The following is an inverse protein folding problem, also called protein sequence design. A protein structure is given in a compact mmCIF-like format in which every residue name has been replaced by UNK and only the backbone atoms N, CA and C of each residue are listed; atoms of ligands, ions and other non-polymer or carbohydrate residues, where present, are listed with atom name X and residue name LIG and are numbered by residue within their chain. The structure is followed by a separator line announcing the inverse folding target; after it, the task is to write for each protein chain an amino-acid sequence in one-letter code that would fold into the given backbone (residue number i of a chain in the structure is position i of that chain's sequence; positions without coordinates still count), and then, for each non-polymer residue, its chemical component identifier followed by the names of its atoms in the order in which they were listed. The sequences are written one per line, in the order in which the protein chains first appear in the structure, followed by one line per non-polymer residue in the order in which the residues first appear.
data_IF_220741183128
#
_entry.id   IF_220741183128
#
_cell.length_a   1.000
_cell.length_b   1.000
_cell.length_c   1.000
_cell.angle_alpha   90.00
_cell.angle_beta   90.00
_cell.angle_gamma   90.00
#
_symmetry.space_group_name_H-M   'P 1'
#
loop_
_entity.id
_entity.type
_entity.pdbx_description
1 polymer ?
#
# COMPACT_ATOMS: atom_id res chain seq x y z
N UNK A 1 26.24 -33.97 4.15
CA UNK A 1 25.32 -33.20 3.92
C UNK A 1 24.75 -32.39 2.85
N UNK A 2 24.02 -32.47 1.67
CA UNK A 2 23.71 -32.40 0.47
C UNK A 2 23.89 -30.59 0.28
N UNK A 3 24.50 -29.83 0.31
CA UNK A 3 24.49 -28.34 -0.29
C UNK A 3 23.85 -27.97 -1.16
N UNK A 4 23.95 -29.17 -1.96
CA UNK A 4 22.97 -28.87 -3.26
C UNK A 4 21.35 -28.43 -3.31
N UNK A 5 20.95 -29.60 -2.33
CA UNK A 5 19.13 -28.88 -2.52
C UNK A 5 18.77 -27.47 -1.54
N UNK A 6 19.34 -26.44 -1.11
CA UNK A 6 19.28 -25.23 -0.74
C UNK A 6 19.72 -24.51 -1.65
N UNK A 7 20.94 -24.27 -2.21
CA UNK A 7 21.37 -24.39 -3.65
C UNK A 7 20.01 -24.02 -4.84
N UNK A 8 19.14 -25.77 -5.01
CA UNK A 8 18.57 -25.07 -6.30
C UNK A 8 17.25 -24.37 -5.98
N UNK A 9 16.91 -24.85 -4.29
CA UNK A 9 15.51 -23.66 -3.81
C UNK A 9 15.64 -22.34 -3.91
N UNK A 10 17.39 -22.22 -4.17
CA UNK A 10 17.57 -20.33 -4.27
C UNK A 10 17.68 -19.74 -5.25
N UNK A 11 18.04 -20.75 -6.67
CA UNK A 11 18.24 -20.15 -7.70
C UNK A 11 17.16 -20.18 -8.58
N UNK A 12 15.53 -19.69 -8.57
CA UNK A 12 14.34 -19.42 -8.87
C UNK A 12 13.69 -18.04 -7.80
N UNK A 13 14.10 -17.76 -6.98
CA UNK A 13 13.21 -16.57 -6.20
C UNK A 13 13.14 -14.93 -7.19
N UNK A 14 11.87 -15.40 -7.56
CA UNK A 14 11.00 -13.96 -7.86
C UNK A 14 10.31 -13.17 -7.04
N UNK A 15 10.48 -12.13 -7.75
CA UNK A 15 9.32 -10.48 -7.70
C UNK A 15 8.07 -11.20 -7.17
N UNK A 16 7.63 -12.31 -8.13
CA UNK A 16 6.35 -13.05 -7.67
C UNK A 16 6.28 -13.73 -6.95
N UNK A 17 7.06 -14.20 -6.47
CA UNK A 17 6.96 -15.27 -5.12
C UNK A 17 7.36 -14.39 -4.06
N UNK A 18 7.81 -13.76 -3.81
CA UNK A 18 7.57 -12.51 -2.25
C UNK A 18 6.42 -11.38 -2.77
N UNK A 19 5.65 -11.44 -3.80
CA UNK A 19 4.16 -11.10 -3.82
C UNK A 19 2.97 -11.86 -3.18
N UNK A 20 3.62 -13.01 -3.60
CA UNK A 20 2.45 -14.13 -3.07
C UNK A 20 2.59 -14.57 -2.22
N UNK A 21 4.35 -14.71 -0.62
CA UNK A 21 4.43 -15.13 0.34
C UNK A 21 3.89 -14.03 0.85
N UNK A 22 4.18 -12.68 0.84
CA UNK A 22 3.98 -11.67 1.15
C UNK A 22 2.78 -10.98 1.35
N UNK A 23 1.98 -11.64 0.33
CA UNK A 23 0.05 -11.08 0.18
C UNK A 23 0.17 -9.93 -0.21
N UNK A 24 0.92 -9.40 -0.38
CA UNK A 24 0.94 -7.81 -0.55
C UNK A 24 0.15 -7.01 -1.50
N UNK A 25 -0.42 -8.58 -2.93
CA UNK A 25 -1.58 -8.41 -3.56
C UNK A 25 -3.03 -8.06 -2.84
N UNK A 26 -3.07 -8.77 -2.18
CA UNK A 26 -4.48 -9.41 -0.58
C UNK A 26 -4.86 -8.00 0.09
N UNK A 27 -3.65 -7.24 0.70
CA UNK A 27 -3.32 -6.46 1.52
C UNK A 27 -3.33 -5.12 1.29
N UNK A 28 -2.42 -5.00 0.42
CA UNK A 28 -1.89 -3.37 -0.17
C UNK A 28 -3.02 -2.89 -0.97
N UNK A 29 -3.93 -3.28 -1.50
CA UNK A 29 -5.06 -2.93 -2.10
C UNK A 29 -4.88 -1.58 -3.27
N UNK A 30 -3.61 -2.19 -3.42
CA UNK A 30 -3.56 -0.87 -4.83
C UNK A 30 -2.97 0.24 -4.49
N UNK A 31 -2.76 0.22 -3.16
CA UNK A 31 -1.53 1.38 -2.68
C UNK A 31 -0.42 0.84 -2.67
N UNK A 32 -0.19 -0.39 -2.27
CA UNK A 32 1.50 -1.28 -2.02
C UNK A 32 2.01 -2.12 -3.07
N UNK A 33 2.76 -2.30 -3.72
CA UNK A 33 3.19 -3.12 -4.77
C UNK A 33 4.86 -3.58 -4.35
N UNK A 34 5.36 -4.29 -5.28
CA UNK A 34 6.95 -4.44 -5.50
C UNK A 34 6.97 -4.29 -6.71
N UNK A 35 8.16 -3.36 -7.36
CA UNK A 35 8.31 -2.86 -8.14
C UNK A 35 9.60 -3.80 -8.83
N UNK A 36 10.52 -3.32 -10.32
CA UNK A 36 11.16 -4.28 -10.94
C UNK A 36 12.69 -4.52 -9.74
N UNK A 37 13.21 -3.79 -9.25
CA UNK A 37 13.78 -3.74 -8.55
C UNK A 37 14.02 -4.73 -7.39
N UNK A 38 12.35 -4.98 -6.51
CA UNK A 38 12.11 -5.44 -6.12
C UNK A 38 11.83 -5.37 -4.50
N UNK A 39 11.57 -3.55 -4.33
CA UNK A 39 11.95 -2.81 -3.70
C UNK A 39 10.29 -2.19 -3.35
N UNK A 40 9.69 -2.37 -1.81
CA UNK A 40 8.60 -2.40 -2.11
C UNK A 40 7.96 -0.70 -2.72
N UNK A 41 6.82 -0.32 -3.12
CA UNK A 41 6.41 0.52 -3.33
C UNK A 41 4.57 1.27 -2.83
N UNK A 42 4.72 2.54 -2.70
CA UNK A 42 3.48 3.17 -2.64
C UNK A 42 3.14 3.95 -3.66
N UNK A 43 1.48 3.70 -4.02
CA UNK A 43 0.75 4.55 -4.92
C UNK A 43 -0.33 5.13 -4.15
N UNK A 44 -0.05 6.59 -3.73
CA UNK A 44 -1.26 6.93 -2.58
C UNK A 44 -2.71 7.48 -3.58
N UNK A 45 -3.13 6.91 -4.84
CA UNK A 45 -4.19 7.41 -5.02
C UNK A 45 -4.45 5.95 -6.05
N UNK A 46 -3.61 5.16 -6.01
CA UNK A 46 -3.33 3.59 -6.99
C UNK A 46 -3.33 4.09 -8.32
N UNK A 47 -2.45 4.77 -8.19
CA UNK A 47 -2.63 5.43 -10.04
C UNK A 47 -0.40 5.02 -9.74
N UNK A 48 -0.48 3.99 -10.81
CA UNK A 48 1.48 3.30 -11.33
C UNK A 48 2.35 4.08 -11.61
N UNK A 49 2.31 5.49 -12.34
CA UNK A 49 2.16 6.52 -12.87
C UNK A 49 3.03 7.48 -11.78
N UNK A 50 2.37 7.38 -10.06
CA UNK A 50 2.69 8.52 -9.30
C UNK A 50 2.94 7.15 -7.81
N UNK A 51 3.55 6.09 -8.52
CA UNK A 51 4.95 5.44 -7.70
C UNK A 51 6.11 5.56 -6.94
N UNK A 52 5.72 5.51 -5.04
CA UNK A 52 7.18 5.97 -4.83
C UNK A 52 7.59 4.47 -4.43
N UNK A 53 9.07 4.88 -4.67
CA UNK A 53 10.16 3.85 -4.18
C UNK A 53 10.04 3.72 -2.56
N UNK A 54 9.78 2.98 -1.75
CA UNK A 54 10.05 3.22 -0.04
C UNK A 54 11.63 3.03 -0.04
N UNK A 55 12.50 2.14 -0.36
CA UNK A 55 13.74 2.25 -0.54
C UNK A 55 14.54 3.67 -0.78
N UNK A 56 14.29 3.55 -1.83
CA UNK A 56 15.01 5.19 -1.98
C UNK A 56 14.75 6.43 -1.62
N UNK A 57 13.51 6.60 -1.03
CA UNK A 57 12.96 7.43 -0.25
C UNK A 57 13.43 7.48 1.06
N UNK A 58 13.95 6.49 1.40
CA UNK A 58 14.74 6.57 2.89
C UNK A 58 15.48 6.59 2.95
N UNK A 59 16.38 6.18 1.86
CA UNK A 59 17.78 6.30 1.43
C UNK A 59 18.06 7.50 1.23
N UNK A 60 17.48 8.38 0.90
CA UNK A 60 17.11 10.04 0.35
C UNK A 60 17.22 10.68 1.78
N UNK A 61 16.18 10.20 2.75
CA UNK A 61 15.95 10.87 3.87
C UNK A 61 16.99 10.37 4.82
N UNK A 62 17.74 9.78 5.04
CA UNK A 62 18.87 9.44 5.78
C UNK A 62 20.34 10.08 5.35
N UNK A 63 20.36 9.93 3.65
CA UNK A 63 21.47 11.26 3.38
C UNK A 63 21.56 12.99 3.58
N UNK A 64 20.13 12.96 3.95
CA UNK A 64 19.91 14.28 4.55
C UNK A 64 19.73 14.01 5.91
N UNK A 65 19.94 13.63 6.57
CA UNK A 65 20.68 13.42 8.07
C UNK A 65 19.40 12.86 9.11
N UNK A 66 18.56 12.65 8.52
CA UNK A 66 17.68 12.05 8.95
C UNK A 66 17.25 10.89 9.29
N UNK A 67 18.11 10.32 10.81
CA UNK A 67 17.52 9.37 11.02
C UNK A 67 16.86 8.42 11.62
N UNK A 68 16.59 7.17 11.47
CA UNK A 68 15.98 5.75 11.91
C UNK A 68 15.41 6.27 13.34
N UNK A 69 14.60 5.26 14.14
CA UNK A 69 13.03 4.86 12.94
C UNK A 69 12.35 6.72 12.54
N UNK A 70 12.30 5.97 11.31
CA UNK A 70 10.66 7.36 10.65
C UNK A 70 9.58 6.98 10.22
N UNK A 71 8.53 7.60 10.73
CA UNK A 71 7.49 7.46 10.13
C UNK A 71 6.95 8.20 9.30
N UNK A 72 6.52 6.91 8.35
CA UNK A 72 6.15 8.28 6.78
C UNK A 72 4.24 8.12 6.86
N UNK A 73 4.18 9.30 6.77
CA UNK A 73 2.44 9.44 6.48
C UNK A 73 2.20 9.89 5.36
N UNK A 74 1.63 8.84 4.62
CA UNK A 74 0.41 9.08 2.88
C UNK A 74 -1.45 9.52 3.03
N UNK A 75 -1.00 11.07 3.32
CA UNK A 75 -1.99 11.54 3.09
C UNK A 75 -3.43 11.30 2.06
N UNK A 76 -2.86 11.51 0.95
CA UNK A 76 -3.54 10.87 -0.29
C UNK A 76 -4.41 9.37 -0.24
N UNK A 77 -3.62 8.60 0.55
CA UNK A 77 -4.32 7.55 0.76
C UNK A 77 -5.45 8.15 1.68
N UNK A 78 -4.96 8.50 2.52
CA UNK A 78 -6.39 8.99 3.80
C UNK A 78 -7.60 9.43 2.71
N UNK A 79 -7.42 10.39 2.09
CA UNK A 79 -8.34 11.09 0.74
C UNK A 79 -8.90 9.99 0.08
N UNK A 80 -8.26 9.45 -0.15
CA UNK A 80 -8.54 8.16 -1.26
C UNK A 80 -9.42 7.27 -0.72
N UNK A 81 -9.14 6.57 0.61
CA UNK A 81 -9.88 5.74 0.96
C UNK A 81 -11.27 6.47 1.47
N UNK A 82 -11.67 7.65 1.98
CA UNK A 82 -12.68 8.34 1.77
C UNK A 82 -13.43 8.53 0.52
N UNK A 83 -13.11 9.17 -0.10
CA UNK A 83 -13.54 8.76 -1.42
C UNK A 83 -14.23 7.64 -1.86
N UNK A 84 -13.49 6.28 -1.74
CA UNK A 84 -13.64 4.97 -2.01
C UNK A 84 -14.84 4.08 -1.34
N UNK A 85 -15.14 4.88 0.17
CA UNK A 85 -16.28 4.27 0.90
C UNK A 85 -17.23 5.01 0.62
N UNK A 86 -17.39 6.55 0.56
CA UNK A 86 -18.45 7.32 -0.07
C UNK A 86 -18.72 6.97 -1.23
N UNK A 87 -18.01 6.34 -2.49
CA UNK A 87 -18.64 5.98 -3.86
C UNK A 87 -18.82 4.47 -3.62
N UNK A 88 -18.90 3.45 -2.73
CA UNK A 88 -19.17 2.43 -2.23
C UNK A 88 -20.92 2.53 -1.78
N UNK A 89 -20.97 3.69 -0.81
CA UNK A 89 -22.18 3.77 -0.15
C UNK A 89 -22.83 4.58 -1.28
N UNK A 90 -22.83 5.59 -2.06
CA UNK A 90 -23.34 6.08 -3.26
C UNK A 90 -23.85 5.18 -4.45
N UNK A 91 -23.15 4.09 -4.95
CA UNK A 91 -23.70 3.10 -5.61
C UNK A 91 -24.43 1.91 -5.11
N UNK A 92 -24.25 1.70 -3.85
CA UNK A 92 -25.26 0.55 -2.90
C UNK A 92 -27.20 2.11 -2.67
N UNK A 93 -26.63 3.15 -3.00
CA UNK A 93 -27.79 3.52 -2.52
C UNK A 93 -28.51 4.02 -4.10
N UNK A 94 -27.68 4.07 -5.21
CA UNK A 94 -28.69 4.12 -6.71
C UNK A 94 -28.90 2.31 -6.59
N UNK A 95 -28.20 1.65 -6.88
CA UNK A 95 -28.52 -0.22 -7.04
C UNK A 95 -30.24 0.09 -6.40
N UNK A 96 -30.69 0.28 -4.93
CA UNK A 96 -31.52 0.51 -4.07
C UNK A 96 -32.74 1.19 -3.96
N UNK A 97 -32.43 2.10 -4.85
CA UNK A 97 -33.21 3.64 -4.90
C UNK A 97 -33.27 3.94 -3.31
N UNK A 98 -32.17 3.87 -2.63
CA UNK A 98 -32.59 4.42 -1.40
C UNK A 98 -32.20 6.04 -1.15
N UNK A 99 -33.67 6.61 -0.97
CA UNK A 99 -33.74 8.00 -0.70
C UNK A 99 -32.92 9.35 -0.21
N UNK A 100 -32.72 8.44 1.29
CA UNK A 100 -31.69 8.96 2.19
C UNK A 100 -30.18 9.49 1.95
N UNK A 101 -29.44 9.89 3.15
CA UNK A 101 -28.13 10.49 2.30
C UNK A 101 -27.12 9.85 3.40
N UNK A 102 -26.07 9.68 2.57
CA UNK A 102 -24.91 8.97 3.51
C UNK A 102 -23.62 10.07 3.73
N UNK A 103 -23.55 10.28 5.37
CA UNK A 103 -22.53 10.96 5.71
C UNK A 103 -20.99 10.12 6.32
N UNK A 104 -19.85 10.68 5.85
CA UNK A 104 -18.88 9.66 6.45
C UNK A 104 -18.41 10.58 7.71
N UNK A 105 -18.63 10.00 8.99
CA UNK A 105 -18.16 10.38 10.05
C UNK A 105 -16.80 10.03 10.47
N UNK A 106 -15.52 10.34 10.80
CA UNK A 106 -14.03 9.99 11.35
C UNK A 106 -14.22 10.07 12.96
N UNK A 107 -14.08 8.36 13.30
CA UNK A 107 -14.24 8.67 14.96
C UNK A 107 -12.76 9.05 15.61
N UNK A 108 -12.40 10.64 15.59
CA UNK A 108 -10.79 10.95 16.23
C UNK A 108 -10.27 10.07 17.25
N UNK A 109 -10.96 8.92 17.79
CA UNK A 109 -10.31 8.11 18.95
C UNK A 109 -9.39 7.49 18.14
N UNK A 110 -9.86 7.08 17.05
CA UNK A 110 -8.85 6.04 16.64
C UNK A 110 -7.39 6.11 15.86
N UNK A 111 -7.17 8.06 15.58
CA UNK A 111 -6.23 8.76 15.36
C UNK A 111 -6.34 10.16 15.30
N UNK A 112 -5.67 10.74 16.45
CA UNK A 112 -5.91 12.05 16.96
C UNK A 112 -4.58 13.01 16.34
N UNK A 113 -4.45 12.38 15.44
CA UNK A 113 -2.94 13.49 15.05
C UNK A 113 -3.64 14.20 13.82
#
# INVERSE_FOLDING_TARGET
MPKGAEQELLDKWKIADAAEMYGIRNWGKGYFNINKAGHVTVQPNKRPDESIDLKELVDQLQARGIQLPILLRFTDILRHRVGEIHEAFQRAMEEFEYRGSYCCVYPIKVNQQ
#
